data_IF_682328123053
#
_entry.id   IF_682328123053
#
_cell.length_a   1.000
_cell.length_b   1.000
_cell.length_c   1.000
_cell.angle_alpha   90.00
_cell.angle_beta   90.00
_cell.angle_gamma   90.00
#
_symmetry.space_group_name_H-M   'P 1'
#
loop_
_entity.id
_entity.type
_entity.pdbx_description
1 polymer ?
#
# COMPACT_ATOMS: atom_id res chain seq x y z
N UNK A 1 -34.32 -26.72 60.60
CA UNK A 1 -33.95 -26.53 60.01
C UNK A 1 -34.35 -27.40 58.68
N UNK A 2 -34.45 -26.78 57.69
CA UNK A 2 -34.66 -27.44 56.44
C UNK A 2 -34.37 -26.11 55.26
N UNK A 3 -33.13 -26.80 54.71
CA UNK A 3 -32.25 -25.74 53.30
C UNK A 3 -33.86 -26.00 52.14
N UNK A 4 -34.02 -24.77 51.61
CA UNK A 4 -34.65 -24.40 50.98
C UNK A 4 -33.34 -24.43 49.65
N UNK A 5 -32.84 -24.97 48.06
CA UNK A 5 -32.39 -24.89 47.38
C UNK A 5 -32.82 -23.63 46.68
N UNK A 6 -31.92 -23.10 46.05
CA UNK A 6 -31.94 -21.36 45.27
C UNK A 6 -31.65 -22.08 44.03
N UNK A 7 -32.85 -22.51 43.18
CA UNK A 7 -31.95 -22.90 41.77
C UNK A 7 -32.14 -21.80 40.72
N UNK A 8 -30.97 -21.05 40.67
CA UNK A 8 -30.90 -19.56 39.77
C UNK A 8 -30.71 -20.68 38.22
N UNK A 9 -31.56 -20.03 37.40
CA UNK A 9 -31.99 -20.43 36.39
C UNK A 9 -31.59 -19.15 35.71
N UNK A 10 -30.30 -19.25 34.97
CA UNK A 10 -29.37 -18.39 33.99
C UNK A 10 -29.89 -18.60 32.78
N UNK A 11 -30.42 -17.91 32.09
CA UNK A 11 -30.82 -17.63 30.39
C UNK A 11 -29.54 -17.88 29.97
N UNK A 12 -28.82 -18.72 29.24
CA UNK A 12 -27.84 -19.38 28.36
C UNK A 12 -28.28 -18.46 26.76
N UNK A 13 -28.11 -16.96 26.71
CA UNK A 13 -28.49 -16.22 25.51
C UNK A 13 -26.97 -17.03 24.73
N UNK A 14 -27.83 -17.65 23.53
CA UNK A 14 -27.02 -18.37 22.89
C UNK A 14 -27.18 -16.82 21.84
N UNK A 15 -26.06 -16.08 21.78
CA UNK A 15 -25.77 -15.66 20.69
C UNK A 15 -25.70 -16.26 19.62
N UNK A 16 -26.48 -16.63 18.60
CA UNK A 16 -25.95 -16.95 17.00
C UNK A 16 -25.53 -15.51 16.64
N UNK A 17 -24.13 -15.81 16.73
CA UNK A 17 -23.53 -14.94 15.56
C UNK A 17 -23.25 -15.80 14.46
N UNK A 18 -24.76 -14.96 13.26
CA UNK A 18 -25.29 -15.44 12.28
C UNK A 18 -23.64 -15.06 11.44
N UNK A 19 -22.98 -16.22 10.95
CA UNK A 19 -21.86 -16.21 10.27
C UNK A 19 -21.89 -15.12 8.92
N UNK A 20 -21.08 -13.95 9.17
CA UNK A 20 -21.16 -12.96 7.96
C UNK A 20 -20.52 -14.36 6.83
N UNK A 21 -21.30 -14.01 6.00
CA UNK A 21 -21.29 -14.82 4.21
C UNK A 21 -20.43 -13.85 3.67
N UNK A 22 -19.83 -14.06 3.31
CA UNK A 22 -18.54 -13.42 2.10
C UNK A 22 -19.47 -12.90 1.46
N UNK A 23 -19.72 -11.28 1.00
CA UNK A 23 -20.87 -10.72 -0.20
C UNK A 23 -20.06 -11.05 -1.29
N UNK A 24 -20.44 -11.70 -2.08
CA UNK A 24 -20.24 -11.67 -3.52
C UNK A 24 -20.03 -10.54 -4.02
N UNK A 25 -18.78 -10.17 -4.57
CA UNK A 25 -18.56 -9.39 -5.91
C UNK A 25 -18.19 -9.87 -7.05
N UNK A 26 -19.21 -9.32 -8.54
CA UNK A 26 -18.93 -9.93 -9.54
C UNK A 26 -19.01 -8.39 -10.54
N UNK A 27 -18.20 -8.28 -11.63
CA UNK A 27 -17.82 -7.54 -12.28
C UNK A 27 -17.18 -8.18 -13.85
N UNK A 28 -16.69 -7.28 -14.45
CA UNK A 28 -16.26 -7.62 -15.85
C UNK A 28 -14.85 -6.18 -16.20
N UNK A 29 -13.95 -7.70 -15.99
CA UNK A 29 -12.31 -7.15 -16.06
C UNK A 29 -11.68 -7.30 -17.77
N UNK A 30 -11.55 -5.77 -17.77
CA UNK A 30 -11.00 -5.46 -18.89
C UNK A 30 -9.07 -5.47 -19.05
N UNK A 31 -8.15 -5.36 -19.65
CA UNK A 31 -6.69 -5.71 -19.32
C UNK A 31 -6.71 -4.39 -19.69
N UNK A 32 -5.81 -4.09 -18.48
CA UNK A 32 -5.08 -2.59 -18.18
C UNK A 32 -3.42 -2.78 -18.74
N UNK A 33 -3.15 -3.56 -18.25
CA UNK A 33 -1.44 -3.64 -18.32
C UNK A 33 -1.05 -4.82 -18.04
N UNK A 34 -0.56 -6.11 -19.29
CA UNK A 34 0.10 -7.09 -18.77
C UNK A 34 1.16 -7.47 -18.36
N UNK A 35 1.90 -6.31 -17.59
CA UNK A 35 3.36 -6.61 -17.50
C UNK A 35 2.61 -6.39 -15.68
N UNK A 36 1.85 -5.52 -14.63
CA UNK A 36 1.87 -5.19 -14.06
C UNK A 36 0.31 -6.39 -13.35
N UNK A 37 -0.08 -7.13 -14.65
CA UNK A 37 -1.23 -7.78 -14.59
C UNK A 37 -2.37 -7.25 -13.68
N UNK A 38 -2.78 -5.92 -14.49
CA UNK A 38 -3.32 -5.18 -14.00
C UNK A 38 -4.71 -5.26 -14.90
N UNK A 39 -6.36 -5.70 -14.39
CA UNK A 39 -7.51 -5.05 -15.26
C UNK A 39 -8.16 -3.76 -14.55
N UNK A 40 -9.22 -3.77 -15.31
CA UNK A 40 -9.59 -2.27 -14.69
C UNK A 40 -11.02 -2.79 -14.62
N UNK A 41 -12.34 -2.49 -14.18
CA UNK A 41 -13.68 -2.74 -14.06
C UNK A 41 -14.25 -1.46 -13.49
N UNK A 42 -15.25 -1.06 -14.03
CA UNK A 42 -16.26 0.27 -13.78
C UNK A 42 -17.52 -0.36 -13.66
N UNK A 43 -17.62 -1.93 -13.03
CA UNK A 43 -19.56 -2.23 -13.13
C UNK A 43 -19.15 -3.20 -11.73
N UNK A 44 -17.96 -3.58 -11.05
CA UNK A 44 -18.24 -4.08 -9.93
C UNK A 44 -18.97 -4.23 -8.90
N UNK A 45 -20.11 -4.83 -8.49
CA UNK A 45 -20.95 -4.98 -7.51
C UNK A 45 -21.28 -5.71 -7.07
N UNK A 46 -22.00 -6.04 -5.94
CA UNK A 46 -22.15 -6.61 -4.75
C UNK A 46 -23.26 -7.77 -5.34
N UNK A 47 -23.44 -8.52 -4.85
CA UNK A 47 -25.13 -9.56 -5.09
C UNK A 47 -26.26 -8.89 -4.75
N UNK A 48 -26.52 -8.13 -3.86
CA UNK A 48 -28.12 -7.22 -3.96
C UNK A 48 -27.67 -6.08 -5.16
N UNK A 49 -26.65 -5.81 -6.09
CA UNK A 49 -26.95 -5.03 -7.12
C UNK A 49 -26.11 -3.48 -6.94
N UNK A 50 -25.83 -3.19 -5.16
CA UNK A 50 -25.03 -2.07 -4.70
C UNK A 50 -23.69 -2.15 -5.57
N UNK A 51 -23.52 -1.13 -5.90
CA UNK A 51 -21.88 -0.81 -6.63
C UNK A 51 -20.65 -1.12 -5.67
N UNK A 52 -19.77 -1.96 -5.94
CA UNK A 52 -18.65 -2.09 -5.17
C UNK A 52 -18.00 -0.54 -4.71
N UNK A 53 -17.83 0.04 -5.79
CA UNK A 53 -17.22 1.24 -5.20
C UNK A 53 -17.95 2.51 -6.74
N UNK A 54 -18.17 3.67 -5.93
CA UNK A 54 -18.07 4.76 -7.10
C UNK A 54 -17.47 5.18 -8.49
N UNK A 55 -16.49 4.25 -8.05
CA UNK A 55 -14.78 4.35 -9.33
C UNK A 55 -14.55 3.60 -9.82
N UNK A 56 -14.43 3.64 -11.06
CA UNK A 56 -13.42 2.24 -11.71
C UNK A 56 -12.22 2.15 -10.68
N UNK A 57 -11.84 0.32 -10.55
CA UNK A 57 -11.23 -0.45 -9.88
C UNK A 57 -10.10 -0.76 -10.59
N UNK A 58 -9.20 -0.58 -10.50
CA UNK A 58 -7.73 -1.59 -11.15
C UNK A 58 -7.61 -2.68 -9.93
N UNK A 59 -7.01 -3.96 -10.66
CA UNK A 59 -7.22 -5.43 -9.85
C UNK A 59 -6.17 -5.99 -10.43
N UNK A 60 -4.88 -5.68 -9.57
CA UNK A 60 -3.85 -6.25 -9.74
C UNK A 60 -3.45 -7.94 -9.01
N UNK A 61 -2.99 -8.58 -9.96
CA UNK A 61 -2.85 -9.96 -9.47
C UNK A 61 -1.96 -9.70 -8.29
N UNK A 62 -2.37 -11.20 -7.59
CA UNK A 62 -1.41 -10.93 -6.18
C UNK A 62 -1.01 -12.44 -5.77
N UNK A 63 -0.93 -13.71 -6.09
CA UNK A 63 -1.07 -14.89 -6.55
C UNK A 63 -0.21 -15.69 -7.50
N UNK A 64 0.80 -15.83 -7.20
CA UNK A 64 1.63 -16.40 -8.73
C UNK A 64 1.26 -17.68 -9.06
N UNK A 65 0.71 -18.73 -7.93
CA UNK A 65 0.04 -20.08 -8.59
C UNK A 65 -0.69 -20.19 -9.59
N UNK A 66 -1.79 -19.18 -9.49
CA UNK A 66 -2.54 -19.19 -10.18
C UNK A 66 -2.89 -18.16 -11.67
N UNK A 67 -3.20 -18.54 -12.97
CA UNK A 67 -3.40 -17.86 -13.86
C UNK A 67 -4.30 -16.54 -13.60
N UNK A 68 -3.61 -15.20 -14.44
CA UNK A 68 -4.57 -14.22 -14.33
C UNK A 68 -6.04 -14.34 -15.17
N UNK A 69 -6.57 -13.45 -15.47
CA UNK A 69 -8.06 -13.14 -15.91
C UNK A 69 -7.48 -12.86 -17.71
N UNK A 70 -9.13 -13.20 -18.57
CA UNK A 70 -9.19 -12.97 -19.95
C UNK A 70 -9.11 -11.93 -20.11
N UNK A 71 -9.76 -11.04 -21.20
CA UNK A 71 -10.00 -9.55 -21.77
C UNK A 71 -11.27 -10.02 -21.47
N UNK A 72 -12.63 -9.03 -20.69
CA UNK A 72 -13.71 -8.86 -21.11
C UNK A 72 -14.78 -10.33 -20.79
N UNK A 73 -14.26 -11.01 -19.34
CA UNK A 73 -14.99 -11.96 -18.43
C UNK A 73 -15.31 -11.17 -17.76
N UNK A 74 -16.60 -11.49 -17.16
CA UNK A 74 -17.32 -11.38 -16.23
C UNK A 74 -16.68 -12.35 -15.11
N UNK A 75 -16.73 -12.15 -13.65
CA UNK A 75 -15.75 -13.01 -12.70
C UNK A 75 -16.39 -12.70 -11.34
N UNK A 76 -16.52 -13.15 -10.65
CA UNK A 76 -16.78 -13.51 -9.05
C UNK A 76 -15.74 -13.59 -8.01
N UNK A 77 -16.08 -13.03 -6.73
CA UNK A 77 -15.01 -12.65 -5.94
C UNK A 77 -15.55 -12.66 -4.62
N UNK A 78 -15.00 -13.31 -3.95
CA UNK A 78 -15.55 -13.01 -2.07
C UNK A 78 -14.51 -11.46 -1.61
N UNK A 79 -15.83 -11.05 -1.18
CA UNK A 79 -15.71 -9.18 -0.81
C UNK A 79 -15.64 -9.57 0.44
N UNK A 80 -15.00 -8.49 0.75
CA UNK A 80 -14.23 -8.30 1.93
C UNK A 80 -13.53 -9.60 2.55
N UNK A 81 -12.77 -9.92 1.82
CA UNK A 81 -11.52 -11.51 2.20
C UNK A 81 -10.78 -10.60 2.89
N UNK A 82 -10.62 -9.55 3.32
CA UNK A 82 -9.59 -8.89 4.89
C UNK A 82 -8.17 -9.54 4.55
N UNK A 83 -8.13 -10.52 5.08
CA UNK A 83 -6.87 -11.04 5.68
C UNK A 83 -6.62 -12.32 4.49
N UNK A 84 -7.17 -13.57 4.43
CA UNK A 84 -7.67 -14.61 3.69
C UNK A 84 -7.08 -14.73 2.01
N UNK A 85 -6.93 -13.83 1.64
CA UNK A 85 -6.33 -13.58 0.23
C UNK A 85 -5.01 -13.97 0.34
N UNK A 86 -4.35 -13.42 1.25
CA UNK A 86 -2.50 -14.28 1.16
C UNK A 86 -2.27 -15.70 1.34
N UNK A 87 -1.63 -15.56 0.48
CA UNK A 87 -0.94 -17.52 0.67
C UNK A 87 0.17 -17.76 1.93
N UNK A 88 0.78 -16.23 1.65
CA UNK A 88 2.02 -16.55 2.48
C UNK A 88 1.46 -17.06 4.32
N UNK A 89 2.68 -18.19 4.58
CA UNK A 89 2.14 -19.53 6.11
C UNK A 89 3.15 -19.18 7.01
N UNK A 90 2.59 -18.63 8.24
CA UNK A 90 1.24 -18.50 8.53
C UNK A 90 0.29 -16.97 7.83
N UNK A 91 -0.60 -17.23 7.72
CA UNK A 91 -1.55 -15.81 6.92
C UNK A 91 -0.92 -14.56 7.40
N UNK A 92 -0.41 -13.38 6.64
CA UNK A 92 0.47 -12.46 7.50
C UNK A 92 -0.85 -11.34 7.91
N UNK A 93 -1.86 -11.59 7.99
CA UNK A 93 -2.75 -10.70 8.21
C UNK A 93 -2.73 -9.04 8.35
N UNK A 94 -2.65 -8.52 9.16
CA UNK A 94 -2.77 -7.26 9.03
C UNK A 94 -1.05 -6.21 8.63
N UNK A 95 -0.72 -7.24 9.12
CA UNK A 95 1.31 -6.96 8.34
C UNK A 95 1.03 -7.41 7.04
N UNK A 96 0.24 -8.26 5.98
CA UNK A 96 0.58 -8.53 4.82
C UNK A 96 -0.66 -6.92 4.23
N UNK A 97 -1.72 -6.66 4.52
CA UNK A 97 -2.27 -5.78 4.02
C UNK A 97 -1.72 -4.20 4.39
N UNK A 98 -0.74 -4.15 5.72
CA UNK A 98 -0.08 -2.70 5.90
C UNK A 98 1.15 -2.96 4.26
N UNK A 99 1.86 -3.81 4.16
CA UNK A 99 3.01 -4.20 3.38
C UNK A 99 2.38 -3.73 1.95
N UNK A 100 0.86 -4.32 1.84
CA UNK A 100 0.56 -4.02 0.09
C UNK A 100 0.29 -2.60 0.12
N UNK A 101 0.13 -2.05 1.07
CA UNK A 101 -0.66 -0.84 1.05
C UNK A 101 0.74 0.26 0.84
N UNK A 102 1.62 -0.04 1.27
CA UNK A 102 3.28 0.56 1.27
C UNK A 102 4.03 0.54 0.08
N UNK A 103 3.85 -0.91 -0.20
CA UNK A 103 4.10 -0.93 -1.69
C UNK A 103 3.60 0.13 -3.14
N UNK A 104 2.40 0.21 -2.77
CA UNK A 104 1.64 0.90 -3.70
C UNK A 104 1.97 2.02 -3.81
N UNK A 105 1.88 2.73 -2.42
CA UNK A 105 2.20 4.35 -2.10
C UNK A 105 3.42 4.46 -2.60
N UNK A 106 4.33 3.69 -2.33
CA UNK A 106 6.14 4.23 -3.07
C UNK A 106 6.29 3.93 -4.21
N UNK A 107 6.11 2.94 -5.10
CA UNK A 107 5.84 2.22 -6.09
C UNK A 107 5.14 2.17 -7.23
N UNK A 108 4.07 1.79 -7.22
CA UNK A 108 2.50 1.94 -8.35
C UNK A 108 2.71 2.94 -9.20
N UNK A 109 2.94 4.41 -8.76
CA UNK A 109 2.93 5.73 -9.56
C UNK A 109 4.26 5.45 -10.47
N UNK A 110 5.28 5.26 -10.20
CA UNK A 110 6.42 5.14 -11.02
C UNK A 110 6.47 4.26 -11.82
N UNK A 111 5.50 2.82 -12.01
CA UNK A 111 5.83 1.82 -12.54
C UNK A 111 4.40 1.69 -13.42
N UNK A 112 3.23 2.12 -13.63
CA UNK A 112 2.08 2.30 -13.99
C UNK A 112 2.18 2.77 -15.24
N UNK A 113 3.32 4.02 -15.44
CA UNK A 113 3.15 4.36 -16.43
C UNK A 113 3.64 3.92 -17.90
N UNK A 114 2.81 3.33 -18.95
CA UNK A 114 3.29 2.20 -20.12
C UNK A 114 4.28 2.70 -20.65
N UNK A 115 4.95 4.17 -20.59
CA UNK A 115 5.92 4.55 -21.02
C UNK A 115 7.37 3.79 -20.05
N UNK A 116 7.09 3.96 -19.07
CA UNK A 116 8.04 3.13 -18.16
C UNK A 116 8.07 1.57 -18.76
N UNK A 117 9.92 1.41 -18.85
CA UNK A 117 10.42 0.50 -19.49
C UNK A 117 9.66 -1.12 -19.07
N UNK A 118 8.70 -2.29 -19.87
CA UNK A 118 8.28 -3.27 -19.36
C UNK A 118 8.90 -3.86 -18.06
N UNK A 119 10.20 -4.18 -18.02
CA UNK A 119 10.92 -5.20 -17.07
C UNK A 119 10.67 -4.61 -15.82
N UNK A 120 10.55 -3.01 -16.04
CA UNK A 120 10.29 -2.49 -14.37
C UNK A 120 8.55 -2.28 -13.66
N UNK A 121 8.16 -2.69 -15.09
CA UNK A 121 6.74 -2.90 -14.34
C UNK A 121 6.53 -4.52 -13.96
N UNK A 122 6.95 -5.57 -14.60
CA UNK A 122 7.25 -6.57 -14.36
C UNK A 122 7.85 -6.75 -12.81
N UNK A 123 8.91 -6.20 -12.83
CA UNK A 123 9.30 -6.21 -11.60
C UNK A 123 8.93 -5.60 -10.15
N UNK A 124 7.85 -4.83 -10.26
CA UNK A 124 6.49 -4.46 -9.38
C UNK A 124 5.96 -5.60 -9.09
N UNK A 125 5.29 -6.05 -10.68
CA UNK A 125 4.41 -7.38 -10.08
C UNK A 125 5.06 -8.15 -9.19
N UNK A 126 6.00 -8.84 -9.72
CA UNK A 126 6.95 -9.47 -8.62
C UNK A 126 6.96 -9.15 -6.95
N UNK A 127 7.65 -8.14 -6.94
CA UNK A 127 7.17 -7.69 -5.47
C UNK A 127 5.83 -8.00 -4.75
N UNK A 128 4.60 -7.50 -5.88
CA UNK A 128 2.99 -7.82 -5.54
C UNK A 128 3.15 -9.64 -4.74
N UNK A 129 3.62 -10.39 -5.79
CA UNK A 129 3.68 -11.59 -5.48
C UNK A 129 3.88 -12.07 -4.32
N UNK A 130 5.16 -11.66 -4.05
CA UNK A 130 6.93 -11.53 -2.82
C UNK A 130 5.85 -11.62 -1.80
N UNK A 131 4.78 -10.65 -1.55
CA UNK A 131 3.71 -10.36 -0.27
C UNK A 131 2.67 -10.93 -0.67
N UNK A 132 2.48 -11.43 -1.21
CA UNK A 132 1.17 -12.13 -1.79
C UNK A 132 1.25 -13.74 -1.26
N UNK A 133 2.51 -13.97 -1.53
CA UNK A 133 2.94 -16.08 -1.70
C UNK A 133 3.88 -16.30 -0.75
N UNK A 134 4.59 -15.42 -0.16
CA UNK A 134 5.92 -15.67 0.96
C UNK A 134 5.83 -14.87 2.10
N UNK A 135 5.27 -13.69 2.09
CA UNK A 135 5.11 -12.54 3.51
C UNK A 135 4.21 -13.16 4.15
N UNK A 136 4.87 -13.89 5.59
CA UNK A 136 4.10 -14.30 6.45
C UNK A 136 3.94 -13.42 7.86
N UNK A 137 4.23 -12.00 7.51
CA UNK A 137 4.75 -10.75 8.76
C UNK A 137 6.30 -10.81 9.05
N UNK A 138 6.81 -11.90 8.90
CA UNK A 138 7.96 -11.69 9.23
C UNK A 138 9.14 -11.45 7.81
N UNK A 139 9.81 -10.20 7.21
CA UNK A 139 10.12 -9.95 6.30
C UNK A 139 11.45 -10.86 6.12
N UNK A 140 12.18 -11.68 6.98
CA UNK A 140 12.49 -12.68 6.23
C UNK A 140 12.15 -14.01 5.59
N UNK A 141 10.83 -14.13 5.48
CA UNK A 141 9.73 -14.73 5.02
C UNK A 141 10.01 -14.64 3.46
N UNK A 142 10.53 -13.23 2.98
CA UNK A 142 10.46 -13.16 1.53
C UNK A 142 11.58 -13.13 1.17
N UNK A 143 12.12 -14.60 0.54
CA UNK A 143 13.13 -15.26 0.03
C UNK A 143 13.21 -14.85 -1.32
N UNK A 144 14.14 -14.11 -1.79
CA UNK A 144 14.15 -13.59 -3.46
C UNK A 144 14.70 -14.77 -4.12
N UNK A 145 15.60 -15.88 -3.42
CA UNK A 145 15.96 -16.84 -4.47
C UNK A 145 14.90 -18.06 -3.80
N UNK A 146 14.77 -18.36 -2.61
CA UNK A 146 14.01 -20.05 -2.37
C UNK A 146 12.36 -19.67 -1.79
N UNK A 147 11.76 -18.56 -2.15
CA UNK A 147 10.49 -18.41 -2.08
C UNK A 147 9.61 -19.03 -3.17
N UNK A 148 8.15 -18.96 -3.11
CA UNK A 148 7.28 -19.43 -4.12
C UNK A 148 7.90 -18.53 -5.35
N UNK A 149 7.85 -17.42 -5.41
CA UNK A 149 7.83 -16.49 -6.85
C UNK A 149 8.90 -16.24 -6.96
N UNK A 150 10.78 -16.25 -6.66
CA UNK A 150 11.70 -16.83 -6.55
C UNK A 150 12.04 -15.20 -7.50
N UNK A 151 12.04 -14.77 -7.37
CA UNK A 151 12.49 -13.24 -8.37
C UNK A 151 13.52 -12.97 -8.70
N UNK A 152 14.46 -13.36 -7.85
CA UNK A 152 15.67 -13.15 -8.51
C UNK A 152 16.47 -14.30 -8.43
N UNK A 153 15.40 -15.81 -8.76
CA UNK A 153 15.90 -17.07 -9.18
C UNK A 153 16.86 -16.92 -10.91
N UNK A 154 17.43 -17.44 -10.71
CA UNK A 154 18.38 -17.63 -12.16
C UNK A 154 17.42 -18.20 -13.09
N UNK A 155 16.64 -18.60 -13.14
CA UNK A 155 15.61 -18.86 -14.37
C UNK A 155 15.09 -17.39 -14.87
N UNK A 156 14.51 -16.35 -13.78
CA UNK A 156 13.50 -15.43 -14.17
C UNK A 156 14.84 -14.33 -14.64
N UNK A 157 16.02 -14.61 -13.68
CA UNK A 157 17.11 -13.33 -14.10
C UNK A 157 17.55 -13.57 -15.89
N UNK A 158 17.60 -15.13 -16.65
CA UNK A 158 17.98 -15.39 -17.25
C UNK A 158 17.43 -15.08 -18.72
N UNK A 159 15.66 -15.14 -17.95
CA UNK A 159 14.61 -14.56 -19.04
C UNK A 159 14.52 -13.62 -19.45
N UNK A 160 14.46 -12.34 -18.00
CA UNK A 160 14.05 -10.94 -18.37
C UNK A 160 15.52 -9.89 -18.33
N UNK A 161 16.47 -10.95 -17.93
CA UNK A 161 17.65 -10.10 -17.91
C UNK A 161 18.06 -9.34 -17.10
N UNK A 162 19.36 -8.55 -17.43
CA UNK A 162 19.73 -7.77 -16.20
C UNK A 162 18.47 -6.66 -15.59
N UNK A 163 18.25 -5.62 -16.13
CA UNK A 163 17.50 -4.82 -15.51
C UNK A 163 16.08 -5.09 -14.74
N UNK A 164 15.59 -5.87 -15.06
CA UNK A 164 14.49 -6.29 -14.37
C UNK A 164 15.28 -7.12 -13.14
N UNK A 165 16.38 -7.86 -13.14
CA UNK A 165 17.23 -7.90 -12.09
C UNK A 165 17.38 -6.98 -10.56
N UNK A 166 17.96 -6.07 -11.39
CA UNK A 166 18.39 -4.77 -10.70
C UNK A 166 17.14 -4.05 -10.25
N UNK A 167 15.97 -3.62 -10.92
CA UNK A 167 15.09 -3.31 -10.17
C UNK A 167 14.13 -4.32 -9.44
N UNK A 168 14.23 -5.34 -9.28
CA UNK A 168 13.80 -6.42 -8.40
C UNK A 168 14.21 -6.25 -7.31
N UNK A 169 15.87 -6.56 -7.10
CA UNK A 169 16.51 -6.18 -5.66
C UNK A 169 16.86 -4.88 -5.54
N UNK A 170 16.25 -3.54 -5.94
CA UNK A 170 16.30 -2.56 -5.60
C UNK A 170 15.12 -2.28 -4.57
N UNK A 171 13.57 -2.97 -5.34
CA UNK A 171 12.58 -3.23 -4.77
C UNK A 171 12.80 -3.82 -3.48
N UNK A 172 12.69 -4.92 -3.20
CA UNK A 172 13.49 -6.08 -2.46
C UNK A 172 13.97 -5.32 -1.19
N UNK A 173 15.34 -4.63 -1.22
CA UNK A 173 16.30 -4.04 -0.48
C UNK A 173 14.81 -2.62 0.21
N UNK A 174 14.17 -2.07 -0.56
CA UNK A 174 13.21 -1.33 0.57
C UNK A 174 12.02 -1.62 1.11
N UNK A 175 12.19 -3.14 0.84
CA UNK A 175 10.72 -4.10 1.16
C UNK A 175 11.44 -4.46 2.36
N UNK A 176 12.70 -4.88 2.33
CA UNK A 176 13.51 -5.61 3.88
C UNK A 176 13.87 -4.26 4.70
N UNK A 177 13.86 -3.13 4.25
CA UNK A 177 14.38 -2.01 4.95
C UNK A 177 13.13 -1.25 5.68
N UNK A 178 11.60 -1.64 4.94
CA UNK A 178 10.42 -0.44 5.31
C UNK A 178 9.60 -1.46 6.37
N UNK A 179 9.33 -2.57 6.06
CA UNK A 179 8.50 -3.41 6.29
C UNK A 179 8.85 -4.07 8.19
N UNK A 180 10.00 -4.09 8.69
CA UNK A 180 10.52 -4.41 9.79
C UNK A 180 10.19 -3.58 11.20
N UNK A 181 9.82 -1.88 10.83
CA UNK A 181 9.24 -1.22 11.38
C UNK A 181 7.63 -0.40 10.97
N UNK A 182 7.27 -1.20 9.84
CA UNK A 182 5.83 -0.46 9.13
C UNK A 182 4.34 -1.18 10.34
N UNK A 183 3.58 0.17 11.18
CA UNK A 183 3.01 -0.15 11.81
C UNK A 183 1.75 -0.76 11.19
N UNK A 184 1.33 -2.24 11.75
CA UNK A 184 0.06 -3.12 10.87
C UNK A 184 -0.76 -2.26 10.69
N UNK A 185 -1.51 -1.22 11.30
CA UNK A 185 -2.54 -0.40 10.87
C UNK A 185 -2.35 0.51 9.71
N UNK A 186 -0.57 0.50 9.12
CA UNK A 186 -0.39 1.63 8.11
C UNK A 186 -1.62 1.61 6.77
N UNK A 187 -2.17 2.43 6.39
CA UNK A 187 -3.21 2.26 5.54
C UNK A 187 -2.73 3.69 3.85
N UNK A 188 -2.74 3.13 3.17
CA UNK A 188 -2.27 3.70 1.69
C UNK A 188 -2.96 5.42 2.10
N UNK A 189 -2.41 6.57 1.68
CA UNK A 189 -3.05 8.13 1.75
C UNK A 189 -3.47 8.46 0.18
N UNK A 190 -2.68 7.44 -0.69
CA UNK A 190 -2.94 7.81 -2.11
C UNK A 190 -4.10 6.74 -2.48
N UNK A 191 -4.54 5.78 -2.23
CA UNK A 191 -4.94 4.47 -2.64
C UNK A 191 -6.18 4.32 -1.33
N UNK A 192 -7.14 4.14 -2.02
CA UNK A 192 -8.73 2.79 -1.46
C UNK A 192 -7.84 1.64 -2.16
N UNK A 193 -7.56 0.87 -1.02
CA UNK A 193 -7.07 -0.32 -1.21
C UNK A 193 -7.92 -1.39 -0.20
N UNK A 194 -8.34 -2.35 -0.97
CA UNK A 194 -8.70 -3.95 -0.77
C UNK A 194 -8.13 -4.87 -1.58
N UNK A 195 -8.81 -6.14 -0.82
CA UNK A 195 -8.70 -7.19 -1.34
C UNK A 195 -10.10 -8.13 -1.60
N UNK A 196 -9.80 -8.70 -2.60
CA UNK A 196 -10.93 -9.39 -3.60
C UNK A 196 -10.15 -11.23 -3.75
N UNK A 197 -10.89 -12.08 -2.92
CA UNK A 197 -10.41 -13.33 -3.09
C UNK A 197 -11.08 -14.29 -4.22
N UNK A 198 -10.53 -14.56 -5.33
CA UNK A 198 -10.96 -15.00 -6.09
C UNK A 198 -12.21 -16.53 -6.02
N UNK A 199 -13.51 -16.37 -6.60
CA UNK A 199 -14.52 -18.17 -6.79
C UNK A 199 -14.62 -18.53 -7.94
N UNK A 200 -13.79 -17.85 -8.68
CA UNK A 200 -13.63 -18.73 -10.51
C UNK A 200 -12.40 -19.18 -10.51
N UNK A 201 -12.56 -20.91 -9.75
CA UNK A 201 -10.92 -21.05 -9.90
C UNK A 201 -10.79 -21.35 -11.31
N UNK A 202 -9.38 -21.35 -12.32
CA UNK A 202 -8.62 -21.31 -11.96
C UNK A 202 -8.18 -20.00 -11.34
N UNK A 203 -8.45 -18.72 -11.07
CA UNK A 203 -8.00 -17.10 -11.41
C UNK A 203 -7.08 -16.68 -10.11
N UNK A 204 -5.92 -15.90 -10.17
CA UNK A 204 -5.31 -15.38 -8.62
C UNK A 204 -6.76 -14.70 -8.01
N UNK A 205 -6.24 -14.38 -6.86
CA UNK A 205 -6.76 -12.86 -5.95
C UNK A 205 -6.40 -12.01 -6.58
N UNK A 206 -6.94 -10.79 -5.96
CA UNK A 206 -6.42 -9.46 -7.07
C UNK A 206 -6.32 -8.53 -5.69
N UNK A 207 -5.12 -7.59 -5.86
CA UNK A 207 -5.45 -6.51 -4.76
C UNK A 207 -6.77 -5.17 -5.53
N UNK A 208 -7.55 -4.83 -5.56
CA UNK A 208 -8.36 -3.89 -5.38
C UNK A 208 -8.31 -2.45 -5.25
N UNK A 209 -7.73 -1.32 -6.08
CA UNK A 209 -7.72 -0.36 -5.65
C UNK A 209 -8.22 0.83 -6.64
N UNK A 210 -8.60 2.31 -6.15
CA UNK A 210 -8.73 2.96 -6.95
C UNK A 210 -8.26 4.63 -6.15
N UNK A 211 -7.79 5.26 -7.01
CA UNK A 211 -7.08 6.86 -6.21
C UNK A 211 -7.86 7.21 -5.56
N UNK A 212 -7.76 8.21 -3.99
CA UNK A 212 -8.32 8.33 -3.20
C UNK A 212 -8.74 9.94 -3.73
N UNK A 213 -10.22 10.38 -3.65
CA UNK A 213 -10.66 11.65 -4.56
C UNK A 213 -10.17 12.49 -3.29
N UNK A 214 -8.55 12.64 -2.99
CA UNK A 214 -8.13 13.92 -1.89
C UNK A 214 -8.19 14.82 -2.90
N UNK A 215 -8.92 15.81 -2.16
CA UNK A 215 -8.87 17.45 -2.48
C UNK A 215 -7.28 18.07 -2.69
N UNK A 216 -7.03 18.28 -3.65
CA UNK A 216 -5.73 19.13 -3.59
C UNK A 216 -5.30 19.87 -2.36
N UNK A 217 -4.34 19.26 -1.66
CA UNK A 217 -4.21 19.81 -0.35
C UNK A 217 -3.98 21.14 -0.35
N UNK A 218 -4.32 22.51 0.01
CA UNK A 218 -3.90 23.56 -0.34
C UNK A 218 -2.42 23.29 0.30
N UNK A 219 -1.59 24.58 -1.20
CA UNK A 219 -0.16 24.10 -1.14
C UNK A 219 0.01 24.81 0.68
N UNK A 220 0.59 23.53 1.03
CA UNK A 220 1.29 23.88 1.74
C UNK A 220 2.94 24.89 1.93
N UNK A 221 2.45 25.64 2.16
CA UNK A 221 3.75 26.76 2.58
C UNK A 221 4.49 26.23 3.57
N UNK A 222 5.60 25.58 2.40
CA UNK A 222 7.10 25.10 3.29
C UNK A 222 7.29 26.24 4.41
N UNK A 223 7.52 26.43 5.77
CA UNK A 223 7.62 27.09 6.58
C UNK A 223 9.36 27.31 6.34
N UNK A 224 9.60 28.51 5.41
CA UNK A 224 10.94 29.03 4.78
C UNK A 224 11.10 29.23 6.61
N UNK A 225 12.06 28.52 7.22
CA UNK A 225 12.73 29.27 8.67
C UNK A 225 12.71 30.99 8.26
N UNK A 226 11.82 31.75 8.71
CA UNK A 226 11.91 33.09 8.83
C UNK A 226 12.84 33.36 9.72
N UNK A 227 14.51 33.77 9.15
CA UNK A 227 15.11 34.12 9.98
C UNK A 227 14.63 35.22 11.11
N UNK A 228 14.59 35.00 12.19
CA UNK A 228 13.59 35.54 13.50
C UNK A 228 14.34 36.84 13.37
N UNK A 229 12.79 38.08 13.59
CA UNK A 229 13.51 39.39 13.78
C UNK A 229 14.48 40.16 14.27
N UNK A 230 15.03 39.07 15.21
CA UNK A 230 16.19 39.00 16.36
C UNK A 230 17.51 39.02 15.47
N UNK A 231 17.87 38.82 14.11
CA UNK A 231 18.89 38.87 12.98
C UNK A 231 19.19 40.33 12.09
N UNK A 232 17.82 41.45 12.59
CA UNK A 232 18.31 42.43 11.83
C UNK A 232 19.02 43.11 12.48
N UNK A 233 19.02 43.22 13.95
CA UNK A 233 19.64 44.28 14.59
C UNK A 233 21.19 44.20 15.39
N UNK A 234 21.46 42.93 14.44
CA UNK A 234 23.48 43.35 14.40
C UNK A 234 23.76 43.76 13.37
N UNK A 235 23.33 44.27 12.08
CA UNK A 235 24.13 44.92 10.95
C UNK A 235 23.57 46.04 10.83
N UNK A 236 23.40 47.19 11.85
CA UNK A 236 22.62 48.39 11.78
C UNK A 236 23.77 48.99 12.82
N UNK A 237 24.61 48.53 13.86
CA UNK A 237 24.99 49.07 14.95
C UNK A 237 27.46 49.13 14.26
N UNK A 238 27.33 48.69 13.35
CA UNK A 238 28.40 48.73 12.32
C UNK A 238 29.23 49.77 11.70
N UNK A 239 27.98 50.72 11.25
CA UNK A 239 27.81 52.04 10.70
C UNK A 239 28.23 53.57 11.22
N UNK A 240 27.67 53.11 12.65
CA UNK A 240 27.60 54.00 13.81
C UNK A 240 28.80 54.59 14.31
N UNK A 241 30.10 54.17 14.08
CA UNK A 241 31.16 54.00 15.22
C UNK A 241 32.31 54.84 14.48
N UNK A 242 32.03 55.55 12.56
CA UNK A 242 33.08 56.30 12.72
C UNK A 242 32.53 57.88 12.47
N UNK A 243 31.52 58.27 12.91
CA UNK A 243 30.85 59.59 12.85
C UNK A 243 31.01 60.94 14.03
N UNK A 244 31.78 60.42 15.41
CA UNK A 244 31.63 61.04 15.99
C UNK A 244 33.01 61.49 16.73
N UNK A 245 34.23 61.33 16.23
CA UNK A 245 35.05 61.63 16.20
C UNK A 245 36.25 62.80 15.06
N UNK A 246 35.54 64.06 14.94
CA UNK A 246 35.27 65.27 14.86
C UNK A 246 35.45 66.24 14.72
N UNK A 247 33.72 66.84 16.15
CA UNK A 247 33.04 67.59 16.50
C UNK A 247 32.92 67.89 17.74
N UNK A 248 34.58 67.73 18.74
CA UNK A 248 34.35 68.47 20.23
C UNK A 248 35.54 69.11 20.23
N UNK A 249 36.35 69.45 20.05
CA UNK A 249 37.64 70.66 20.13
C UNK A 249 36.90 71.44 20.32
N UNK A 250 36.19 72.11 20.49
CA UNK A 250 36.08 73.97 20.93
C UNK A 250 35.84 73.87 22.45
N UNK A 251 36.49 75.06 22.75
CA UNK A 251 36.65 75.65 23.82
C UNK A 251 36.54 74.82 25.81
N UNK A 252 37.77 74.57 25.83
CA UNK A 252 37.89 74.49 27.23
C UNK A 252 39.03 75.96 27.50
N UNK A 253 38.13 76.97 28.34
CA UNK A 253 38.93 78.39 28.93
C UNK A 253 40.85 78.29 29.07
#
# INVERSE_FOLDING_TARGET
MQMYKYLCLLPLSLCITAGAWADTVTGTLTVYDKEILTWKSDDLKYADGTSYSQNPQYLVCMDKTSPGYGNGGTFSFEGKADINVFLGSPNPGEAGIAAMHWLFDNYYENYNDLNVHYLKRRAFQYAVWELGNDYNGDINSIDANNGNVKASGTDEITYYGQLFHDTTKEIHAAMHQSLVGLPTSYRSKKYDISFLKTTDQPHQSLVAFNVKNTPPLPPTTTPVPTLGEWSVISLTLGVGLFGFIRLRKKHQS
#
